data_IF_516766236443
#
_entry.id   IF_516766236443
#
_cell.length_a   1.000
_cell.length_b   1.000
_cell.length_c   1.000
_cell.angle_alpha   90.00
_cell.angle_beta   90.00
_cell.angle_gamma   90.00
#
_symmetry.space_group_name_H-M   'P 1'
#
loop_
_entity.id
_entity.type
_entity.pdbx_description
1 polymer ?
#
# COMPACT_ATOMS: atom_id res chain seq x y z
N UNK A 1 6.37 13.57 -20.15
CA UNK A 1 7.29 12.63 -19.29
C UNK A 1 6.51 12.05 -18.07
N UNK A 2 7.19 11.49 -17.22
CA UNK A 2 6.48 10.52 -17.02
C UNK A 2 5.84 10.97 -15.68
N UNK A 3 4.52 11.38 -15.14
CA UNK A 3 3.84 11.47 -13.96
C UNK A 3 4.36 10.99 -12.42
N UNK A 4 4.78 11.00 -11.46
CA UNK A 4 5.23 10.59 -10.76
C UNK A 4 4.00 9.91 -9.51
N UNK A 5 4.53 8.89 -8.96
CA UNK A 5 3.38 8.36 -8.00
C UNK A 5 2.78 8.91 -6.67
N UNK A 6 1.69 8.58 -6.37
CA UNK A 6 1.39 8.65 -4.76
C UNK A 6 2.30 9.32 -3.91
N UNK A 7 2.39 9.70 -3.01
CA UNK A 7 3.49 9.56 -2.00
C UNK A 7 3.02 7.62 -1.30
N UNK A 8 1.93 7.33 -0.87
CA UNK A 8 1.35 6.05 -0.81
C UNK A 8 2.45 5.17 -1.89
N UNK A 9 2.57 5.59 -2.84
CA UNK A 9 2.66 4.45 -4.21
C UNK A 9 4.26 4.67 -4.60
N UNK A 10 4.90 5.38 -3.51
CA UNK A 10 6.88 5.59 -3.59
C UNK A 10 7.02 3.69 -3.17
N UNK A 11 7.95 3.34 -3.66
CA UNK A 11 8.61 1.20 -3.06
C UNK A 11 7.47 0.95 -3.27
N UNK A 12 5.53 1.09 -3.43
CA UNK A 12 4.90 0.26 -4.35
C UNK A 12 5.37 -1.17 -4.25
N UNK A 13 6.09 -1.21 -5.59
CA UNK A 13 7.22 -2.55 -6.21
C UNK A 13 7.44 -3.16 -5.16
N UNK A 14 8.31 -2.73 -4.43
CA UNK A 14 9.25 -3.53 -3.74
C UNK A 14 7.99 -4.39 -1.98
N UNK A 15 7.42 -3.30 -1.98
CA UNK A 15 6.65 -3.47 -1.03
C UNK A 15 5.49 -4.55 -1.39
N UNK A 16 5.17 -4.46 -2.85
CA UNK A 16 4.23 -5.70 -3.32
C UNK A 16 4.81 -6.92 -3.79
N UNK A 17 5.99 -6.99 -4.03
CA UNK A 17 7.12 -8.30 -3.95
C UNK A 17 7.05 -8.96 -1.93
N UNK A 18 7.28 -8.40 -0.77
CA UNK A 18 7.65 -8.80 -0.07
C UNK A 18 5.75 -9.41 0.89
N UNK A 19 4.82 -8.17 -0.04
CA UNK A 19 2.95 -8.40 0.58
C UNK A 19 2.62 -9.28 -0.37
N UNK A 20 2.46 -9.51 -1.40
CA UNK A 20 1.44 -10.04 -2.22
C UNK A 20 1.82 -11.32 -2.24
N UNK A 21 1.20 -12.47 -1.65
CA UNK A 21 1.25 -13.96 -1.76
C UNK A 21 1.69 -14.29 -0.85
N UNK A 22 1.58 -13.54 0.39
CA UNK A 22 2.05 -14.00 1.30
C UNK A 22 0.89 -13.64 2.70
N UNK A 23 0.08 -14.73 3.39
CA UNK A 23 -1.09 -15.28 4.27
C UNK A 23 -1.12 -16.34 5.14
N UNK A 24 0.40 -16.54 5.09
CA UNK A 24 0.57 -17.73 6.50
C UNK A 24 -0.67 -17.80 7.81
N UNK A 25 -1.27 -18.83 7.87
CA UNK A 25 -2.06 -19.07 8.90
C UNK A 25 -3.43 -18.07 8.69
N UNK A 26 -3.69 -17.72 7.13
CA UNK A 26 -5.07 -17.25 6.78
C UNK A 26 -5.67 -17.89 5.67
N UNK A 27 -6.55 -18.61 5.57
CA UNK A 27 -7.14 -19.31 4.07
C UNK A 27 -7.72 -17.79 3.53
N UNK A 28 -7.96 -16.95 2.60
CA UNK A 28 -8.20 -15.84 1.96
C UNK A 28 -8.74 -16.76 0.71
N UNK A 29 -10.06 -16.81 0.26
CA UNK A 29 -10.23 -16.73 -0.99
C UNK A 29 -11.81 -15.65 -1.54
N UNK A 30 -11.12 -15.08 -2.97
CA UNK A 30 -11.59 -13.95 -3.97
C UNK A 30 -12.30 -14.33 -4.82
N UNK A 31 -13.55 -14.24 -5.02
CA UNK A 31 -14.32 -14.41 -6.22
C UNK A 31 -14.56 -13.27 -6.76
N UNK A 32 -13.73 -12.39 -8.39
CA UNK A 32 -14.50 -11.67 -8.75
C UNK A 32 -15.34 -11.84 -9.89
N UNK A 33 -15.65 -11.49 -10.07
CA UNK A 33 -17.27 -11.53 -11.24
C UNK A 33 -17.57 -10.32 -12.15
N UNK A 34 -17.66 -9.96 -13.08
CA UNK A 34 -17.79 -8.84 -13.92
C UNK A 34 -19.71 -9.03 -14.45
N UNK A 35 -20.38 -8.21 -14.08
CA UNK A 35 -21.71 -7.98 -14.94
C UNK A 35 -21.96 -7.67 -16.40
N UNK A 36 -22.57 -8.06 -17.16
CA UNK A 36 -23.08 -7.45 -18.26
C UNK A 36 -23.21 -6.57 -18.62
N UNK A 37 -23.89 -5.37 -17.66
CA UNK A 37 -24.11 -4.44 -16.94
C UNK A 37 -22.79 -3.49 -16.66
N UNK A 38 -21.80 -4.08 -16.51
CA UNK A 38 -20.27 -3.31 -16.34
C UNK A 38 -20.46 -2.80 -14.87
N UNK A 39 -20.59 -3.49 -14.00
CA UNK A 39 -20.89 -4.06 -12.14
C UNK A 39 -19.79 -5.42 -12.25
N UNK A 40 -18.44 -4.57 -11.38
CA UNK A 40 -17.69 -6.06 -10.75
C UNK A 40 -18.48 -5.89 -9.50
N UNK A 41 -18.41 -7.21 -8.99
CA UNK A 41 -18.73 -7.86 -7.51
C UNK A 41 -17.19 -8.45 -7.68
N UNK A 42 -16.55 -8.16 -6.02
CA UNK A 42 -15.59 -8.62 -5.76
C UNK A 42 -15.92 -9.21 -3.73
N UNK A 43 -16.52 -10.64 -3.92
CA UNK A 43 -16.31 -11.60 -2.99
C UNK A 43 -14.61 -12.05 -2.11
N UNK A 44 -15.08 -11.42 -0.93
CA UNK A 44 -13.91 -11.82 -0.77
C UNK A 44 -13.92 -12.85 1.04
N UNK A 45 -13.41 -14.49 1.18
CA UNK A 45 -13.39 -14.72 2.30
C UNK A 45 -12.65 -14.69 2.96
N UNK A 46 -11.84 -14.98 4.35
CA UNK A 46 -10.69 -15.34 5.29
C UNK A 46 -10.85 -15.74 5.90
N UNK A 47 -10.33 -16.88 6.15
CA UNK A 47 -10.81 -17.46 8.15
C UNK A 47 -9.42 -17.61 8.22
N UNK A 48 -8.72 -17.31 9.21
CA UNK A 48 -7.51 -17.38 10.38
C UNK A 48 -7.51 -18.89 10.83
N UNK A 49 -6.26 -19.64 10.34
CA UNK A 49 -6.36 -20.99 10.65
C UNK A 49 -6.23 -21.27 12.49
N UNK A 50 -5.35 -20.13 12.93
CA UNK A 50 -4.51 -19.92 14.27
C UNK A 50 -5.72 -19.78 15.28
N UNK A 51 -6.77 -19.06 14.73
CA UNK A 51 -7.66 -18.59 15.91
C UNK A 51 -9.20 -18.95 15.46
N UNK A 52 -9.77 -19.53 14.35
CA UNK A 52 -10.50 -19.78 13.28
C UNK A 52 -12.11 -18.99 13.64
N UNK A 53 -11.17 -17.70 13.21
CA UNK A 53 -12.11 -16.90 13.03
C UNK A 53 -12.45 -16.32 11.29
N UNK A 54 -13.72 -16.53 10.91
CA UNK A 54 -13.78 -16.51 9.59
C UNK A 54 -14.61 -14.64 9.20
N UNK A 55 -13.70 -14.22 8.35
CA UNK A 55 -14.25 -13.04 7.97
C UNK A 55 -14.33 -12.55 6.12
N UNK A 56 -15.88 -11.90 6.11
CA UNK A 56 -16.51 -11.83 4.94
C UNK A 56 -16.54 -10.21 4.00
N UNK A 57 -16.10 -10.38 3.52
CA UNK A 57 -16.19 -8.64 2.49
C UNK A 57 -16.89 -8.63 1.27
N UNK A 58 -17.44 -8.14 0.69
CA UNK A 58 -18.12 -8.31 -0.61
C UNK A 58 -17.93 -6.31 -0.69
N UNK A 59 -17.32 -6.42 -2.27
CA UNK A 59 -17.13 -4.97 -2.55
C UNK A 59 -17.59 -4.80 -3.97
N UNK A 60 -18.59 -4.03 -4.13
CA UNK A 60 -19.49 -4.05 -5.55
C UNK A 60 -18.97 -2.45 -6.00
N UNK A 61 -18.36 -2.78 -7.64
CA UNK A 61 -17.48 -1.47 -7.72
C UNK A 61 -18.59 -0.94 -9.33
N UNK A 62 -18.81 -0.03 -9.67
CA UNK A 62 -19.36 0.63 -10.85
C UNK A 62 -18.93 1.50 -11.19
N UNK A 63 -18.76 1.05 -12.61
CA UNK A 63 -18.21 2.36 -13.31
C UNK A 63 -18.68 3.07 -14.13
N UNK A 64 -19.22 4.33 -14.07
CA UNK A 64 -19.88 5.08 -15.13
C UNK A 64 -18.70 6.19 -16.29
N UNK A 65 -18.60 5.24 -17.03
CA UNK A 65 -17.25 5.49 -17.91
C UNK A 65 -17.43 6.97 -18.27
N UNK A 66 -18.44 6.95 -18.84
CA UNK A 66 -18.99 8.49 -19.91
C UNK A 66 -18.59 9.63 -18.61
N UNK A 67 -18.94 9.45 -17.10
CA UNK A 67 -18.34 10.47 -16.32
C UNK A 67 -17.18 10.71 -15.71
N UNK A 68 -16.37 9.40 -16.02
CA UNK A 68 -15.41 9.08 -14.95
C UNK A 68 -15.37 9.03 -13.81
N UNK A 69 -17.07 8.42 -13.62
CA UNK A 69 -17.38 8.25 -11.99
C UNK A 69 -16.84 6.98 -11.45
N UNK A 70 -16.78 6.44 -10.67
CA UNK A 70 -16.73 5.12 -10.16
C UNK A 70 -17.36 5.15 -8.45
N UNK A 71 -18.80 4.57 -8.36
CA UNK A 71 -19.16 4.25 -7.43
C UNK A 71 -18.48 2.76 -6.72
N UNK A 72 -18.26 2.59 -5.28
CA UNK A 72 -17.85 1.62 -4.64
C UNK A 72 -18.25 1.59 -3.46
N UNK A 73 -18.88 0.15 -3.14
CA UNK A 73 -19.97 -0.35 -2.17
C UNK A 73 -19.46 -1.13 -1.62
N UNK A 74 -18.79 -1.07 -0.40
CA UNK A 74 -18.19 -1.99 0.39
C UNK A 74 -18.77 -2.74 1.73
N UNK A 75 -19.27 -3.82 1.95
CA UNK A 75 -19.51 -4.40 2.92
C UNK A 75 -18.86 -5.32 3.53
N UNK A 76 -18.86 -5.47 4.91
CA UNK A 76 -18.12 -6.63 5.51
C UNK A 76 -19.08 -7.08 6.68
N UNK A 77 -18.66 -8.21 7.04
CA UNK A 77 -19.65 -9.49 8.12
C UNK A 77 -20.03 -8.45 9.54
N UNK A 78 -18.87 -6.98 10.15
CA UNK A 78 -18.73 -6.73 10.67
C UNK A 78 -19.92 -5.63 10.55
N UNK A 79 -20.98 -5.78 9.91
CA UNK A 79 -21.78 -5.18 9.39
C UNK A 79 -21.49 -3.52 9.48
N UNK A 80 -19.88 -2.94 9.03
CA UNK A 80 -19.67 -2.53 8.33
C UNK A 80 -20.27 -1.93 6.91
N UNK A 81 -21.22 -0.88 6.62
CA UNK A 81 -21.05 -0.46 5.18
C UNK A 81 -19.90 1.08 5.18
N UNK A 82 -19.56 0.56 4.09
CA UNK A 82 -18.60 1.54 3.36
C UNK A 82 -19.19 2.03 1.96
N UNK A 83 -19.59 3.18 1.75
CA UNK A 83 -19.58 3.77 0.63
C UNK A 83 -18.45 4.90 -0.07
N UNK A 84 -18.57 4.61 -1.21
CA UNK A 84 -16.73 5.24 -1.90
C UNK A 84 -18.00 5.88 -3.13
N UNK A 85 -17.30 7.08 -3.41
CA UNK A 85 -17.15 7.95 -4.74
C UNK A 85 -16.19 8.30 -5.07
N UNK A 86 -15.53 7.63 -6.37
CA UNK A 86 -14.52 8.26 -6.67
C UNK A 86 -14.75 9.05 -8.09
N UNK A 87 -14.25 10.40 -8.66
CA UNK A 87 -14.28 11.01 -10.04
C UNK A 87 -12.57 10.88 -10.56
N UNK A 88 -12.74 10.39 -11.72
CA UNK A 88 -11.33 10.61 -12.15
C UNK A 88 -11.88 11.52 -13.80
N UNK A 89 -10.50 12.36 -14.15
CA UNK A 89 -10.47 12.90 -15.02
C UNK A 89 -11.46 14.07 -15.94
N UNK A 90 -12.39 14.62 -14.83
CA UNK A 90 -13.26 15.79 -14.67
C UNK A 90 -12.31 17.52 -15.03
N UNK A 91 -11.35 17.43 -15.02
CA UNK A 91 -10.33 18.51 -15.26
C UNK A 91 -9.06 18.13 -16.26
N UNK A 92 -9.14 18.27 -17.24
CA UNK A 92 -7.75 17.83 -18.17
C UNK A 92 -7.18 16.64 -17.85
N UNK A 93 -8.02 15.39 -17.45
CA UNK A 93 -6.62 14.28 -17.34
C UNK A 93 -6.16 14.25 -15.74
N UNK A 94 -6.03 15.20 -15.01
CA UNK A 94 -5.15 15.68 -14.35
C UNK A 94 -5.35 15.20 -12.76
N UNK A 95 -6.70 15.32 -12.46
CA UNK A 95 -7.73 15.33 -11.24
C UNK A 95 -8.25 14.28 -11.06
N UNK A 96 -8.24 13.23 -9.67
CA UNK A 96 -8.93 12.58 -9.45
C UNK A 96 -9.57 12.91 -7.79
N UNK A 97 -10.42 12.99 -7.55
CA UNK A 97 -11.21 13.05 -5.93
C UNK A 97 -12.14 11.60 -5.78
N UNK A 98 -11.90 11.19 -4.28
CA UNK A 98 -12.17 9.93 -4.05
C UNK A 98 -13.00 10.39 -2.56
N UNK A 99 -14.43 10.53 -2.65
CA UNK A 99 -14.81 10.37 -1.36
C UNK A 99 -15.70 9.50 -0.91
N UNK A 100 -15.62 8.73 0.69
CA UNK A 100 -15.47 7.56 1.44
C UNK A 100 -16.45 8.08 2.39
N UNK A 101 -18.00 7.46 2.68
CA UNK A 101 -18.17 7.56 3.93
C UNK A 101 -18.94 6.16 4.02
N UNK A 102 -18.43 6.04 5.76
CA UNK A 102 -18.40 4.95 6.25
C UNK A 102 -19.81 5.34 7.37
N UNK A 103 -20.69 4.20 7.58
CA UNK A 103 -21.89 4.00 8.79
C UNK A 103 -21.80 4.55 9.94
N UNK A 104 -20.40 4.18 10.53
CA UNK A 104 -19.92 5.04 12.06
C UNK A 104 -19.78 6.46 11.81
N UNK A 105 -20.68 7.29 11.46
CA UNK A 105 -20.04 8.92 11.18
C UNK A 105 -18.79 9.30 11.05
N UNK A 106 -18.01 8.47 10.00
CA UNK A 106 -16.64 8.66 9.37
C UNK A 106 -16.73 8.64 8.27
N UNK A 107 -15.79 9.84 7.66
CA UNK A 107 -15.84 10.15 6.30
C UNK A 107 -14.70 10.63 5.77
N UNK A 108 -14.06 10.24 4.66
CA UNK A 108 -12.61 10.28 3.96
C UNK A 108 -13.16 11.15 3.02
N UNK A 109 -12.08 11.84 2.33
CA UNK A 109 -12.27 13.02 1.64
C UNK A 109 -10.60 13.14 1.31
N UNK A 110 -10.07 12.48 0.01
CA UNK A 110 -8.91 12.10 -0.94
C UNK A 110 -9.21 13.21 -2.19
N UNK A 111 -8.53 14.17 -1.92
CA UNK A 111 -7.88 14.78 -3.98
C UNK A 111 -6.62 14.20 -3.93
N UNK A 112 -6.49 14.00 -5.68
CA UNK A 112 -5.11 13.82 -6.03
C UNK A 112 -4.85 14.86 -7.55
N UNK A 113 -4.15 15.20 -7.20
CA UNK A 113 -4.10 16.10 -9.13
C UNK A 113 -2.68 15.92 -9.24
N UNK A 114 -2.30 15.48 -10.50
CA UNK A 114 -1.22 15.14 -10.95
C UNK A 114 -0.83 15.71 -12.36
N UNK A 115 0.49 16.03 -12.12
CA UNK A 115 0.86 16.39 -13.49
C UNK A 115 2.21 15.75 -13.92
N UNK A 116 2.38 16.06 -15.28
CA UNK A 116 4.26 16.23 -15.20
C UNK A 116 4.75 16.84 -14.68
N UNK A 117 5.79 15.67 -13.82
CA UNK A 117 6.95 16.15 -12.60
C UNK A 117 6.26 16.30 -11.03
N UNK A 118 5.12 16.78 -11.26
CA UNK A 118 4.22 16.90 -9.69
C UNK A 118 3.18 16.00 -9.67
N UNK A 119 3.01 15.63 -8.44
CA UNK A 119 1.88 14.40 -7.53
C UNK A 119 1.48 15.56 -6.61
N UNK A 120 0.34 15.90 -6.07
CA UNK A 120 -0.09 16.18 -4.45
C UNK A 120 -1.11 15.77 -4.34
N UNK A 121 -1.60 15.57 -2.99
CA UNK A 121 -3.03 15.19 -3.15
C UNK A 121 -3.07 15.75 -1.51
N UNK A 122 -4.01 15.40 -0.98
CA UNK A 122 -4.81 16.00 0.23
C UNK A 122 -5.71 15.00 0.83
N UNK A 123 -5.88 14.81 1.89
CA UNK A 123 -6.92 13.32 2.75
C UNK A 123 -7.58 14.04 4.06
N UNK A 124 -8.64 14.46 3.79
CA UNK A 124 -9.44 14.72 5.45
C UNK A 124 -9.86 13.63 5.71
N UNK A 125 -9.15 13.31 6.83
CA UNK A 125 -10.05 12.17 7.83
C UNK A 125 -11.16 12.76 8.59
N UNK A 126 -12.32 12.41 8.76
CA UNK A 126 -13.43 12.91 9.72
C UNK A 126 -13.73 11.84 10.19
N UNK A 127 -13.23 11.93 11.43
CA UNK A 127 -14.05 11.33 12.86
C UNK A 127 -14.64 11.87 13.61
N UNK A 128 -14.89 11.10 14.51
CA UNK A 128 -15.90 11.62 15.67
C UNK A 128 -14.69 12.19 17.00
N UNK A 129 -13.72 11.81 16.82
CA UNK A 129 -12.85 12.62 17.30
C UNK A 129 -11.99 13.87 17.09
N UNK A 130 -12.42 14.27 15.61
CA UNK A 130 -12.29 15.23 15.05
C UNK A 130 -11.28 15.19 13.72
N UNK A 131 -10.92 16.00 12.99
CA UNK A 131 -10.92 16.11 11.59
C UNK A 131 -9.01 15.74 11.54
N UNK A 132 -8.20 15.09 10.83
CA UNK A 132 -7.29 14.88 10.46
C UNK A 132 -6.52 15.22 8.83
N UNK A 133 -5.96 16.13 8.38
CA UNK A 133 -5.61 16.14 7.52
C UNK A 133 -4.25 16.30 6.99
N UNK A 134 -3.85 14.80 5.95
CA UNK A 134 -2.89 15.00 5.40
C UNK A 134 -2.74 15.02 4.44
N UNK A 135 -1.48 15.93 4.03
CA UNK A 135 -1.05 16.15 2.93
C UNK A 135 -0.05 15.68 2.35
N UNK A 136 0.36 15.71 0.90
CA UNK A 136 1.38 14.77 0.03
C UNK A 136 1.51 15.71 -0.88
N UNK A 137 3.23 15.86 -1.02
CA UNK A 137 3.54 16.68 -2.46
C UNK A 137 4.46 15.22 -2.72
N UNK A 138 4.70 14.82 -4.34
CA UNK A 138 5.46 14.38 -4.92
C UNK A 138 6.07 14.81 -6.03
N UNK A 139 7.09 15.14 -5.84
CA UNK A 139 7.94 15.97 -7.49
C UNK A 139 9.15 14.63 -7.92
N UNK A 140 9.09 14.80 -9.28
CA UNK A 140 9.98 13.50 -9.59
C UNK A 140 10.42 14.27 -11.25
N UNK A 141 11.90 14.19 -11.24
CA UNK A 141 12.47 14.46 -12.27
C UNK A 141 13.76 13.74 -12.54
N UNK A 142 13.85 13.83 -14.15
CA UNK A 142 14.75 12.31 -14.91
C UNK A 142 15.25 10.96 -13.54
N UNK A 143 14.12 10.23 -12.89
CA UNK A 143 14.02 9.65 -12.74
C UNK A 143 14.46 9.43 -11.51
N UNK A 144 14.28 10.77 -10.52
CA UNK A 144 14.42 11.00 -9.17
C UNK A 144 13.15 11.03 -9.13
N UNK A 145 12.69 11.27 -7.40
CA UNK A 145 11.32 11.10 -6.73
C UNK A 145 11.74 11.47 -4.87
N UNK A 146 11.01 13.14 -5.34
CA UNK A 146 11.18 13.65 -3.75
C UNK A 146 9.72 13.60 -3.15
N UNK A 147 9.65 12.81 -1.96
CA UNK A 147 8.07 12.87 -1.37
C UNK A 147 8.15 13.53 -0.17
N UNK A 148 7.09 14.08 -0.09
CA UNK A 148 6.89 14.60 1.35
C UNK A 148 5.54 14.56 1.64
N UNK A 149 5.00 14.08 2.86
CA UNK A 149 3.89 13.84 3.17
C UNK A 149 3.99 14.17 5.08
N UNK A 150 2.64 15.24 5.15
CA UNK A 150 2.49 15.77 6.84
C UNK A 150 1.26 15.06 6.76
N UNK A 151 1.04 14.76 8.29
CA UNK A 151 -0.61 14.95 8.61
C UNK A 151 -0.53 15.60 10.33
N UNK A 152 -1.76 16.54 9.75
CA UNK A 152 -2.00 17.72 11.01
C UNK A 152 -3.93 16.58 11.87
N UNK A 153 -3.39 16.65 13.32
CA UNK A 153 -4.49 16.47 13.80
C UNK A 153 -5.16 17.89 14.40
N UNK A 154 -6.57 18.41 13.62
CA UNK A 154 -6.59 19.63 14.26
C UNK A 154 -7.74 19.76 15.63
N UNK A 155 -7.58 18.46 15.94
CA UNK A 155 -7.97 18.13 17.49
C UNK A 155 -7.28 18.82 18.41
N UNK A 156 -6.15 17.94 18.71
CA UNK A 156 -4.65 18.50 19.09
C UNK A 156 -4.09 19.66 18.73
N UNK A 157 -4.51 20.00 17.88
CA UNK A 157 -3.48 20.94 17.08
C UNK A 157 -2.25 21.42 16.87
N UNK A 158 -1.86 19.85 16.53
CA UNK A 158 -0.58 19.01 16.35
C UNK A 158 -0.12 18.55 15.37
N UNK A 159 0.75 18.65 14.63
CA UNK A 159 1.59 18.23 13.19
C UNK A 159 1.71 16.68 13.91
N UNK A 160 0.82 15.76 13.50
CA UNK A 160 0.60 14.42 14.16
C UNK A 160 2.28 13.29 13.37
N UNK A 161 2.57 13.51 12.13
CA UNK A 161 3.29 12.82 11.38
C UNK A 161 3.84 13.80 10.38
N UNK A 162 5.18 13.80 10.01
CA UNK A 162 5.85 14.12 8.93
C UNK A 162 6.71 12.75 8.50
N UNK A 163 6.72 12.61 7.23
CA UNK A 163 7.55 11.74 6.16
C UNK A 163 8.03 12.42 5.26
N UNK A 164 9.30 12.41 5.09
CA UNK A 164 10.31 12.45 3.76
C UNK A 164 10.44 11.19 3.10
N UNK A 165 10.49 11.19 1.76
CA UNK A 165 10.76 10.08 1.11
C UNK A 165 11.74 10.71 -0.10
N UNK A 166 12.82 9.66 -0.68
CA UNK A 166 13.63 9.82 -1.79
C UNK A 166 13.81 8.77 -2.42
N UNK A 167 13.30 8.64 -4.23
CA UNK A 167 13.42 7.74 -4.87
C UNK A 167 13.94 7.68 -5.62
N UNK A 168 14.86 7.12 -6.44
CA UNK A 168 15.27 6.86 -7.76
C UNK A 168 14.70 5.36 -8.56
N UNK A 169 14.18 6.16 -9.86
CA UNK A 169 13.39 4.99 -10.78
C UNK A 169 14.59 5.04 -12.07
N UNK A 170 15.28 3.86 -12.27
CA UNK A 170 15.59 3.60 -13.44
C UNK A 170 15.16 2.57 -14.44
N UNK A 171 15.01 2.37 -15.52
CA UNK A 171 14.47 1.26 -15.94
C UNK A 171 14.07 -0.18 -15.04
N UNK A 172 14.75 -0.87 -15.02
CA UNK A 172 14.99 -2.07 -14.26
C UNK A 172 14.71 -2.02 -13.04
N UNK A 173 15.14 -0.84 -12.24
CA UNK A 173 15.38 -0.96 -10.61
C UNK A 173 14.83 0.30 -10.02
N UNK A 174 14.32 0.07 -8.95
CA UNK A 174 13.76 1.55 -8.36
C UNK A 174 14.47 1.40 -6.68
N UNK A 175 15.20 2.73 -6.08
CA UNK A 175 15.58 2.84 -5.29
C UNK A 175 14.43 3.79 -4.53
N UNK A 176 14.04 3.45 -3.13
CA UNK A 176 13.07 4.05 -2.56
C UNK A 176 13.32 4.36 -0.77
N UNK A 177 14.14 5.25 -0.40
CA UNK A 177 14.19 5.75 0.84
C UNK A 177 13.51 6.43 1.64
N UNK A 178 13.03 6.40 2.94
CA UNK A 178 12.00 6.79 3.82
C UNK A 178 12.48 7.64 4.76
N UNK A 179 11.94 8.13 5.69
CA UNK A 179 11.98 9.05 6.84
C UNK A 179 11.07 9.34 7.48
N UNK A 180 10.14 8.83 8.51
CA UNK A 180 9.01 8.63 8.98
C UNK A 180 9.67 9.99 10.34
N UNK A 181 8.87 10.48 10.96
CA UNK A 181 9.13 11.75 12.17
C UNK A 181 10.69 11.64 12.07
N UNK A 182 11.59 11.85 11.71
CA UNK A 182 13.04 11.69 12.12
C UNK A 182 13.38 10.47 13.16
N UNK A 183 12.84 9.48 13.04
CA UNK A 183 13.05 8.73 13.70
C UNK A 183 13.09 7.01 13.56
N UNK A 184 12.78 6.86 12.54
CA UNK A 184 11.93 5.52 11.76
C UNK A 184 12.63 5.94 10.18
N UNK A 185 13.85 5.16 10.27
CA UNK A 185 14.52 5.19 8.49
C UNK A 185 14.01 4.04 7.49
N UNK A 186 13.68 4.12 6.91
CA UNK A 186 13.07 2.71 5.70
C UNK A 186 14.35 3.08 4.43
N UNK A 187 13.95 1.57 3.83
CA UNK A 187 14.93 1.81 2.51
C UNK A 187 14.77 0.61 1.89
N UNK A 188 14.28 0.54 0.73
CA UNK A 188 13.79 -0.13 -0.31
C UNK A 188 14.79 -0.35 -1.79
N UNK A 189 14.67 -1.24 -1.87
CA UNK A 189 15.27 -1.24 -3.41
C UNK A 189 14.30 -2.65 -4.06
N UNK A 190 13.86 -2.28 -5.24
CA UNK A 190 13.09 -3.45 -6.37
C UNK A 190 14.06 -3.22 -7.06
N UNK A 191 14.22 -4.30 -8.08
CA UNK A 191 14.92 -5.06 -9.23
C UNK A 191 14.36 -6.10 -9.83
N UNK A 192 14.02 -5.55 -11.09
CA UNK A 192 13.57 -6.60 -11.87
C UNK A 192 14.56 -7.09 -12.44
N UNK A 193 14.81 -8.57 -12.64
CA UNK A 193 16.30 -9.30 -12.90
C UNK A 193 15.82 -9.77 -14.33
N UNK A 194 14.59 -10.26 -14.73
CA UNK A 194 14.23 -10.56 -16.01
C UNK A 194 12.49 -10.01 -16.16
N UNK A 195 11.95 -10.99 -17.07
CA UNK A 195 10.39 -11.02 -17.30
C UNK A 195 9.68 -12.41 -16.57
N UNK A 196 10.79 -13.11 -15.40
CA UNK A 196 10.48 -13.95 -14.68
C UNK A 196 10.64 -13.93 -13.30
N UNK A 197 11.83 -13.09 -13.04
CA UNK A 197 12.52 -12.89 -11.76
C UNK A 197 12.44 -11.01 -11.14
N UNK A 198 11.95 -11.10 -9.92
CA UNK A 198 11.85 -9.84 -9.65
C UNK A 198 12.06 -10.21 -7.89
N UNK A 199 13.12 -9.19 -7.80
CA UNK A 199 13.80 -9.40 -6.19
C UNK A 199 14.14 -8.00 -5.72
N UNK A 200 13.27 -7.82 -4.77
CA UNK A 200 13.42 -6.79 -3.65
C UNK A 200 14.26 -6.96 -2.20
N UNK A 201 14.62 -6.24 -1.91
CA UNK A 201 15.60 -5.64 -0.82
C UNK A 201 14.78 -4.62 0.16
N UNK A 202 14.42 -4.81 1.54
CA UNK A 202 13.85 -4.01 2.19
C UNK A 202 14.47 -3.83 3.59
N UNK A 203 14.96 -2.75 3.80
CA UNK A 203 16.16 -2.50 5.36
C UNK A 203 15.04 -1.74 6.22
N UNK A 204 14.63 -1.72 7.10
CA UNK A 204 14.58 -0.18 8.05
C UNK A 204 15.16 -0.33 9.23
N UNK A 205 15.29 1.27 9.99
CA UNK A 205 15.98 0.72 11.16
C UNK A 205 15.65 2.37 12.03
N UNK A 206 15.73 2.48 13.00
CA UNK A 206 15.05 3.14 14.13
C UNK A 206 15.98 3.58 14.96
N UNK A 207 16.01 5.17 14.73
CA UNK A 207 17.14 6.23 15.68
C UNK A 207 17.29 5.55 16.91
N UNK A 208 18.05 5.62 17.82
CA UNK A 208 18.32 5.15 19.19
C UNK A 208 17.89 3.91 19.30
N UNK A 209 17.42 2.69 19.01
CA UNK A 209 17.57 1.37 18.83
C UNK A 209 18.74 0.93 18.01
N UNK A 210 19.12 -0.07 18.39
CA UNK A 210 20.07 -1.32 17.96
C UNK A 210 19.54 -2.47 17.01
N UNK A 211 18.07 -1.89 16.70
CA UNK A 211 16.86 -2.99 16.03
C UNK A 211 16.96 -2.43 14.75
N UNK A 212 17.46 -3.32 13.97
CA UNK A 212 17.73 -3.57 12.54
C UNK A 212 17.02 -4.24 11.91
N UNK A 213 15.58 -3.90 10.81
CA UNK A 213 14.88 -5.18 10.23
C UNK A 213 15.51 -4.80 9.08
N UNK A 214 16.08 -6.15 8.37
CA UNK A 214 16.50 -6.75 7.05
C UNK A 214 15.48 -7.88 6.61
N UNK A 215 15.56 -7.69 5.09
CA UNK A 215 14.33 -8.20 4.86
C UNK A 215 15.24 -8.53 2.98
N UNK A 216 14.97 -9.75 2.60
CA UNK A 216 15.15 -10.09 1.26
C UNK A 216 13.89 -11.06 1.03
N UNK A 217 13.31 -10.34 -0.56
CA UNK A 217 12.15 -10.88 -1.15
C UNK A 217 12.32 -11.22 -2.57
N UNK A 218 12.21 -12.53 -3.45
CA UNK A 218 12.14 -12.73 -4.63
C UNK A 218 11.07 -13.68 -5.07
N UNK A 219 10.54 -13.09 -5.88
CA UNK A 219 9.28 -13.79 -6.94
C UNK A 219 9.83 -13.73 -8.10
N UNK A 220 9.58 -15.22 -8.25
CA UNK A 220 9.67 -15.94 -9.42
C UNK A 220 8.52 -16.87 -9.99
N UNK A 221 8.65 -16.13 -11.17
CA UNK A 221 7.40 -16.43 -12.17
C UNK A 221 7.69 -17.82 -13.21
N UNK A 222 7.16 -19.13 -12.49
CA UNK A 222 7.22 -20.29 -13.49
C UNK A 222 6.45 -20.40 -14.71
N UNK A 223 4.88 -19.84 -14.58
CA UNK A 223 4.46 -19.59 -16.03
C UNK A 223 3.22 -18.38 -15.55
N UNK A 224 2.36 -18.13 -16.63
CA UNK A 224 1.63 -16.93 -16.47
C UNK A 224 0.37 -17.20 -15.02
N UNK A 225 0.56 -18.15 -14.58
CA UNK A 225 -0.74 -18.52 -13.72
C UNK A 225 -0.05 -19.09 -12.57
N UNK A 226 0.98 -19.24 -12.39
CA UNK A 226 2.11 -19.77 -11.29
C UNK A 226 3.23 -19.05 -10.76
N UNK A 227 3.19 -18.23 -9.52
CA UNK A 227 4.46 -17.54 -9.11
C UNK A 227 4.87 -18.15 -7.80
N UNK A 228 5.50 -18.56 -7.70
CA UNK A 228 6.78 -18.62 -6.18
C UNK A 228 7.11 -16.89 -5.56
N UNK A 229 6.48 -17.05 -4.45
CA UNK A 229 7.49 -16.22 -3.52
C UNK A 229 8.02 -16.42 -2.34
N UNK A 230 9.59 -16.11 -2.42
CA UNK A 230 10.41 -16.13 -1.33
C UNK A 230 10.46 -15.46 -0.67
N UNK A 231 10.72 -15.12 0.74
CA UNK A 231 10.74 -14.03 1.69
C UNK A 231 11.66 -14.45 2.58
N UNK A 232 12.98 -13.88 2.90
CA UNK A 232 13.99 -13.86 4.26
C UNK A 232 13.87 -12.67 5.11
N UNK A 233 13.28 -12.88 6.22
CA UNK A 233 13.33 -11.92 7.40
C UNK A 233 14.30 -11.92 8.10
N UNK A 234 15.30 -11.19 8.49
CA UNK A 234 16.42 -10.71 9.83
C UNK A 234 15.70 -10.07 10.48
N UNK A 235 15.43 -10.56 12.00
CA UNK A 235 15.22 -9.74 12.93
C UNK A 235 15.84 -9.83 14.07
N UNK A 236 16.58 -8.58 14.31
CA UNK A 236 17.54 -8.91 15.33
C UNK A 236 16.58 -9.15 16.69
N UNK A 237 15.80 -9.96 17.28
CA UNK A 237 15.50 -10.14 18.66
C UNK A 237 16.72 -9.81 19.61
N UNK A 238 16.94 -8.63 20.81
CA UNK A 238 17.97 -8.23 21.37
C UNK A 238 17.50 -9.65 22.78
N UNK A 239 17.86 -10.52 22.88
CA UNK A 239 17.67 -11.69 24.56
C UNK A 239 18.71 -10.91 24.86
N UNK A 240 18.50 -10.78 26.09
CA UNK A 240 19.71 -10.60 27.38
C UNK A 240 20.18 -11.81 28.22
N UNK A 241 21.32 -11.98 27.15
CA UNK A 241 21.92 -13.19 27.84
C UNK A 241 22.98 -13.34 26.81
N UNK A 242 24.22 -14.30 26.73
CA UNK A 242 25.66 -13.51 25.47
C UNK A 242 25.84 -14.63 24.55
N UNK A 243 24.23 -14.84 23.41
CA UNK A 243 24.20 -15.44 22.00
C UNK A 243 23.43 -14.57 21.69
N UNK A 244 24.00 -13.13 20.68
CA UNK A 244 23.38 -12.74 19.73
C UNK A 244 23.11 -14.31 18.49
N UNK A 245 21.92 -14.36 18.64
CA UNK A 245 21.19 -15.40 17.60
C UNK A 245 20.65 -14.25 16.94
N UNK A 246 20.74 -13.87 15.51
CA UNK A 246 19.73 -13.35 14.40
C UNK A 246 19.16 -14.55 14.32
N UNK A 247 17.67 -14.21 14.68
CA UNK A 247 16.56 -15.61 14.31
C UNK A 247 16.51 -15.08 12.50
N UNK A 248 16.38 -16.27 11.17
CA UNK A 248 16.58 -15.67 10.44
C UNK A 248 15.08 -16.80 10.19
N UNK A 249 13.84 -15.48 9.67
CA UNK A 249 12.96 -16.64 9.09
C UNK A 249 12.69 -16.55 7.70
N UNK A 250 12.55 -18.03 7.21
CA UNK A 250 12.52 -18.58 5.63
C UNK A 250 11.37 -18.78 5.64
N UNK A 251 10.31 -17.65 4.78
CA UNK A 251 8.57 -18.34 4.42
C UNK A 251 9.08 -17.95 2.89
N UNK A 252 8.20 -19.44 2.23
CA UNK A 252 7.92 -20.08 0.67
C UNK A 252 6.67 -19.89 0.58
N UNK A 253 5.93 -18.97 -0.31
CA UNK A 253 4.22 -19.46 -0.67
C UNK A 253 4.27 -19.78 -1.94
N UNK A 254 3.57 -20.84 -2.54
CA UNK A 254 3.34 -21.19 -3.59
C UNK A 254 2.02 -20.62 -3.77
N UNK A 255 1.44 -19.50 -4.92
CA UNK A 255 0.34 -19.19 -5.20
C UNK A 255 0.00 -19.75 -6.40
N UNK A 256 -1.36 -20.39 -6.78
CA UNK A 256 -1.85 -20.60 -7.90
C UNK A 256 -3.29 -19.25 -8.16
N UNK A 257 -3.25 -18.91 -9.16
CA UNK A 257 -4.66 -18.02 -9.75
C UNK A 257 -4.84 -18.64 -10.56
N UNK A 258 -6.22 -19.34 -10.43
CA UNK A 258 -7.15 -19.79 -11.74
C UNK A 258 -7.70 -19.09 -12.05
#
# INVERSE_FOLDING_TARGET
>A
MAVPPSYSDLGKSARDVFNKGYGFGMVKLELKTKSSSGVEFTATGSSNTDTGKASGSLETKYKIKDYGLTFTQKWNTDNTLGTEVSMEDQVRGRMKWRFSLCRKKSGKLKTSYKREYVNLGCNIDIDVSGPTIYGWAVLGYEGWLAGYQMAFDTAKSKLSQNNFALGYKAGDFQLHTNVNDGTEFGGSIYQKVNNKVETSVNLAWTAGSNNTRFGIATKYQLDEKTSIVVRILLQEQVFQAPLNRANLWCEVVASNSY
#
